data_IF_340329404736
#
_entry.id   IF_340329404736
#
_cell.length_a   1.000
_cell.length_b   1.000
_cell.length_c   1.000
_cell.angle_alpha   90.00
_cell.angle_beta   90.00
_cell.angle_gamma   90.00
#
_symmetry.space_group_name_H-M   'P 1'
#
loop_
_entity.id
_entity.type
_entity.pdbx_description
1 polymer ?
#
# COMPACT_ATOMS: atom_id res chain seq x y z
N UNK A 1 56.85 -6.35 12.34
CA UNK A 1 56.38 -4.71 12.89
C UNK A 1 55.50 -4.98 13.22
N UNK A 2 54.59 -5.07 14.77
CA UNK A 2 53.82 -5.03 15.12
C UNK A 2 53.44 -3.87 15.68
N UNK A 3 52.17 -3.41 14.80
CA UNK A 3 51.77 -1.77 15.18
C UNK A 3 50.71 -2.40 16.40
N UNK A 4 51.12 -1.48 17.26
CA UNK A 4 49.93 -0.91 18.36
C UNK A 4 48.49 -0.51 18.29
N UNK A 5 47.87 -1.00 19.11
CA UNK A 5 46.78 -0.66 19.24
C UNK A 5 46.27 1.39 19.39
N UNK A 6 47.25 1.68 20.03
CA UNK A 6 47.15 2.78 19.78
C UNK A 6 47.97 3.96 18.79
N UNK A 7 48.17 3.69 17.84
CA UNK A 7 48.54 4.22 16.08
C UNK A 7 47.81 3.95 15.80
N UNK A 8 46.45 3.37 15.62
CA UNK A 8 44.95 3.14 15.09
C UNK A 8 43.93 4.33 15.66
N UNK A 9 44.38 5.09 16.53
CA UNK A 9 43.22 5.97 16.88
C UNK A 9 43.30 7.47 16.84
N UNK A 10 44.53 8.05 15.80
CA UNK A 10 45.04 8.74 16.40
C UNK A 10 44.85 9.61 14.59
N UNK A 11 44.26 8.19 13.79
CA UNK A 11 44.14 8.78 12.21
C UNK A 11 42.34 8.84 12.18
N UNK A 12 41.49 8.90 12.79
CA UNK A 12 40.21 8.57 12.46
C UNK A 12 39.47 10.38 13.16
N UNK A 13 40.23 11.42 12.58
CA UNK A 13 39.68 12.50 13.07
C UNK A 13 39.66 13.34 11.55
N UNK A 14 39.04 13.63 10.09
CA UNK A 14 39.07 14.17 9.41
C UNK A 14 38.24 13.26 7.87
N UNK A 15 36.67 13.76 7.76
CA UNK A 15 35.90 13.07 6.95
C UNK A 15 34.46 12.54 7.02
N UNK A 16 33.65 12.88 7.72
CA UNK A 16 32.21 11.98 7.69
C UNK A 16 31.55 12.49 6.85
N UNK A 17 31.46 12.23 5.52
CA UNK A 17 30.44 12.58 4.66
C UNK A 17 29.23 11.23 5.16
N UNK A 18 28.28 11.77 5.54
CA UNK A 18 27.22 11.07 5.85
C UNK A 18 26.60 10.58 4.63
N UNK A 19 26.47 8.87 4.44
CA UNK A 19 26.00 8.14 3.53
C UNK A 19 24.63 7.98 4.36
N UNK A 20 23.46 8.68 4.17
CA UNK A 20 22.21 8.15 4.51
C UNK A 20 21.73 7.11 3.55
N UNK A 21 21.74 5.94 4.37
CA UNK A 21 21.15 4.61 3.98
C UNK A 21 19.49 5.39 3.67
N UNK A 22 18.87 4.99 2.79
CA UNK A 22 16.93 5.68 2.91
C UNK A 22 16.93 3.80 3.13
N UNK A 23 15.64 4.14 4.81
CA UNK A 23 15.22 3.41 5.25
C UNK A 23 13.86 3.77 3.83
N UNK A 24 12.95 2.28 3.41
CA UNK A 24 11.38 3.30 2.58
C UNK A 24 10.62 3.15 3.61
N UNK A 25 10.64 2.60 4.33
CA UNK A 25 9.46 2.47 5.37
C UNK A 25 9.14 3.60 6.77
N UNK A 26 9.88 4.77 6.37
CA UNK A 26 10.03 5.81 7.54
C UNK A 26 9.12 7.06 7.32
N UNK A 27 9.00 6.77 5.70
CA UNK A 27 8.33 8.32 5.21
C UNK A 27 7.19 8.93 5.79
N UNK A 28 6.25 8.08 6.21
CA UNK A 28 5.00 8.16 6.41
C UNK A 28 4.86 8.41 8.05
N UNK A 29 5.20 8.36 9.01
CA UNK A 29 5.03 8.07 10.50
C UNK A 29 6.09 9.41 11.16
N UNK A 30 6.93 10.28 10.91
CA UNK A 30 7.30 11.32 11.73
C UNK A 30 7.33 12.66 11.48
N UNK A 31 5.49 12.49 11.55
CA UNK A 31 4.84 14.18 11.84
C UNK A 31 4.12 14.03 13.17
N UNK A 32 4.87 13.32 14.24
CA UNK A 32 3.65 14.12 15.38
C UNK A 32 4.67 14.04 16.20
N UNK A 33 5.56 15.26 16.64
CA UNK A 33 6.02 16.28 17.85
C UNK A 33 7.30 16.61 17.24
N UNK A 34 7.02 17.81 16.66
CA UNK A 34 7.89 18.90 17.18
C UNK A 34 7.32 20.12 16.73
N UNK A 35 7.20 21.30 17.65
CA UNK A 35 6.92 22.49 17.76
C UNK A 35 5.00 22.83 17.31
N UNK A 36 4.79 23.12 18.70
CA UNK A 36 3.48 24.33 18.94
C UNK A 36 4.12 25.24 18.28
N UNK A 37 3.49 25.84 16.85
CA UNK A 37 3.45 27.21 16.54
C UNK A 37 2.19 27.43 16.29
N UNK A 38 1.73 28.44 16.75
CA UNK A 38 0.55 29.56 17.13
C UNK A 38 -0.65 28.89 15.88
N UNK A 39 -1.35 28.60 16.58
CA UNK A 39 -2.44 28.32 15.60
C UNK A 39 -3.00 29.59 15.04
N UNK A 40 -2.60 29.75 14.00
CA UNK A 40 -3.57 30.15 12.77
C UNK A 40 -5.09 30.09 13.03
N UNK A 41 -6.11 30.99 13.25
CA UNK A 41 -7.70 30.24 13.22
C UNK A 41 -7.43 29.65 11.99
N UNK A 42 -8.01 28.52 11.81
CA UNK A 42 -8.89 28.05 10.64
C UNK A 42 -9.88 28.52 10.05
N UNK A 43 -9.21 28.62 8.52
CA UNK A 43 -9.94 29.18 8.11
C UNK A 43 -11.19 28.32 7.47
N UNK A 44 -12.41 29.22 7.28
CA UNK A 44 -13.16 28.39 7.05
C UNK A 44 -13.03 27.49 5.66
N UNK A 45 -13.53 26.02 5.37
CA UNK A 45 -13.31 25.44 4.31
C UNK A 45 -14.14 25.84 3.25
N UNK A 46 -13.51 25.87 1.74
CA UNK A 46 -14.37 26.33 0.93
C UNK A 46 -15.62 25.67 0.67
N UNK A 47 -16.92 26.24 0.02
CA UNK A 47 -18.36 25.60 0.23
C UNK A 47 -18.55 24.56 -0.79
N UNK A 48 -17.25 24.35 -1.50
CA UNK A 48 -17.03 22.92 -2.65
C UNK A 48 -16.91 21.87 -1.75
N UNK A 49 -16.39 22.17 -0.35
CA UNK A 49 -16.61 20.73 0.81
C UNK A 49 -17.77 20.77 1.56
N UNK A 50 -18.84 21.63 1.36
CA UNK A 50 -20.07 21.39 1.96
C UNK A 50 -20.65 20.07 1.82
N UNK A 51 -20.21 19.63 0.49
CA UNK A 51 -21.36 18.77 0.13
C UNK A 51 -20.26 17.54 0.75
N UNK A 52 -19.34 17.41 1.57
CA UNK A 52 -19.18 16.30 1.91
C UNK A 52 -19.72 16.19 3.09
N UNK A 53 -19.69 14.44 3.20
CA UNK A 53 -20.59 14.19 4.69
C UNK A 53 -20.04 12.50 4.81
N UNK A 54 -19.53 12.23 6.48
CA UNK A 54 -19.26 11.03 6.82
C UNK A 54 -20.08 9.89 6.01
N UNK A 55 -19.42 8.44 5.78
CA UNK A 55 -20.00 7.71 5.21
C UNK A 55 -21.57 6.80 5.81
N UNK A 56 -21.16 7.05 7.59
CA UNK A 56 -21.96 6.20 8.30
C UNK A 56 -21.96 5.11 8.17
N UNK A 57 -23.38 4.08 8.04
CA UNK A 57 -23.75 2.88 8.37
C UNK A 57 -23.56 2.09 6.81
N UNK A 58 -22.75 2.42 5.56
CA UNK A 58 -22.69 2.81 4.49
C UNK A 58 -21.18 1.68 4.44
N UNK A 59 -20.02 2.01 5.62
CA UNK A 59 -18.85 1.40 6.23
C UNK A 59 -19.80 -0.03 6.90
N UNK A 60 -19.60 -1.33 6.29
CA UNK A 60 -19.34 -2.18 7.18
C UNK A 60 -18.01 -3.01 7.72
N UNK A 61 -17.94 -3.24 8.99
CA UNK A 61 -16.81 -3.84 9.02
C UNK A 61 -16.67 -5.49 8.79
N UNK A 62 -15.11 -5.86 8.84
CA UNK A 62 -15.18 -7.18 8.61
C UNK A 62 -15.78 -8.15 9.67
N UNK A 63 -16.44 -9.12 9.03
CA UNK A 63 -17.29 -9.88 10.28
C UNK A 63 -16.11 -11.22 11.10
N UNK A 64 -16.50 -11.38 11.64
CA UNK A 64 -16.13 -12.71 12.53
C UNK A 64 -15.58 -13.81 11.71
N UNK A 65 -17.06 -14.20 10.65
CA UNK A 65 -17.13 -15.34 9.82
C UNK A 65 -15.99 -15.26 8.88
N UNK A 66 -15.91 -13.96 8.57
CA UNK A 66 -14.95 -13.66 7.55
C UNK A 66 -13.13 -14.04 7.75
N UNK A 67 -12.86 -13.58 8.99
CA UNK A 67 -11.64 -14.12 9.49
C UNK A 67 -11.76 -15.76 9.52
N UNK A 68 -12.42 -16.23 10.24
CA UNK A 68 -12.14 -17.97 10.00
C UNK A 68 -12.42 -18.24 8.88
N UNK A 69 -13.01 -18.15 7.57
CA UNK A 69 -12.99 -17.87 6.12
C UNK A 69 -11.91 -18.02 5.82
N UNK A 70 -11.17 -16.50 6.10
CA UNK A 70 -9.65 -16.44 5.70
C UNK A 70 -8.43 -17.25 6.09
N UNK A 71 -8.97 -18.07 7.08
CA UNK A 71 -8.05 -19.11 8.12
C UNK A 71 -8.11 -20.31 7.46
N UNK A 72 -9.52 -20.82 6.68
CA UNK A 72 -9.59 -22.22 6.32
C UNK A 72 -9.78 -21.74 5.07
N UNK A 73 -9.43 -21.18 4.43
CA UNK A 73 -8.38 -20.70 2.74
C UNK A 73 -6.89 -20.77 2.91
N UNK A 74 -6.49 -20.00 4.01
CA UNK A 74 -5.00 -20.69 3.93
C UNK A 74 -4.46 -21.55 4.18
N UNK A 75 -5.51 -23.15 5.23
CA UNK A 75 -5.35 -23.91 5.54
C UNK A 75 -5.58 -24.82 4.48
N UNK A 76 -6.06 -24.41 3.44
CA UNK A 76 -6.77 -24.86 2.29
C UNK A 76 -5.31 -24.85 1.56
N UNK A 77 -5.33 -23.64 0.77
CA UNK A 77 -3.31 -23.38 0.12
C UNK A 77 -2.50 -24.15 0.60
N UNK A 78 -2.03 -24.42 1.96
CA UNK A 78 -1.04 -24.81 2.71
C UNK A 78 -1.13 -26.34 2.05
N UNK A 79 -2.74 -26.99 2.36
CA UNK A 79 -2.34 -28.56 1.82
C UNK A 79 -2.31 -28.78 0.16
N UNK A 80 -2.50 -27.61 -0.26
CA UNK A 80 -2.43 -28.14 -1.98
C UNK A 80 -1.01 -27.41 -2.69
N UNK A 81 -0.25 -27.47 -1.64
CA UNK A 81 1.23 -26.56 -2.06
C UNK A 81 2.03 -27.72 -2.03
N UNK A 82 3.01 -28.12 -2.85
CA UNK A 82 4.36 -28.97 -2.94
C UNK A 82 5.80 -28.59 -2.66
N UNK A 83 6.18 -28.86 -1.63
CA UNK A 83 5.66 -30.00 -0.19
C UNK A 83 4.35 -29.53 0.18
N UNK A 84 3.57 -29.54 0.87
CA UNK A 84 2.61 -29.49 1.64
C UNK A 84 3.02 -28.16 2.73
N UNK A 85 2.77 -27.13 3.34
CA UNK A 85 3.00 -26.24 4.55
C UNK A 85 2.29 -27.07 5.66
N UNK A 86 2.92 -27.22 6.62
CA UNK A 86 2.19 -27.41 8.45
C UNK A 86 1.60 -26.52 8.99
N UNK A 87 2.12 -25.47 8.75
CA UNK A 87 2.12 -24.10 9.52
C UNK A 87 2.41 -22.55 8.72
N UNK A 88 1.55 -21.63 8.71
CA UNK A 88 2.39 -19.81 8.75
C UNK A 88 2.96 -19.47 10.09
N UNK A 89 3.82 -19.16 10.00
CA UNK A 89 4.32 -17.95 11.18
C UNK A 89 4.13 -16.70 10.70
N UNK A 90 3.18 -15.52 11.32
CA UNK A 90 2.89 -14.31 10.94
C UNK A 90 3.18 -13.34 12.24
N UNK A 91 4.14 -12.46 11.29
CA UNK A 91 4.29 -11.20 12.64
C UNK A 91 3.37 -9.81 12.36
N UNK A 92 3.62 -9.12 13.68
CA UNK A 92 2.56 -7.86 13.29
C UNK A 92 3.30 -7.00 11.84
N UNK A 93 1.92 -7.30 11.29
CA UNK A 93 1.80 -6.27 9.76
C UNK A 93 0.37 -6.86 9.43
N UNK A 94 0.30 -6.27 7.97
CA UNK A 94 -0.82 -6.21 7.03
C UNK A 94 -1.75 -7.74 7.17
N UNK A 95 -0.85 -8.79 7.23
CA UNK A 95 -1.16 -9.89 6.97
C UNK A 95 -1.34 -10.59 8.69
N UNK A 96 -1.16 -9.96 9.45
CA UNK A 96 -1.68 -10.08 10.78
C UNK A 96 -3.23 -9.20 10.96
N UNK A 97 -3.87 -8.34 10.57
CA UNK A 97 -4.53 -7.55 10.24
C UNK A 97 -5.30 -8.59 9.36
N UNK A 98 -5.30 -9.20 8.26
CA UNK A 98 -5.78 -9.73 7.11
C UNK A 98 -6.93 -10.87 7.93
N UNK A 99 -5.73 -11.66 8.93
CA UNK A 99 -6.28 -12.88 9.76
C UNK A 99 -7.05 -12.99 10.63
N UNK A 100 -6.84 -11.10 11.12
CA UNK A 100 -7.39 -11.29 12.48
C UNK A 100 -8.18 -10.08 12.93
N UNK A 101 -7.73 -9.04 11.94
CA UNK A 101 -8.26 -7.50 12.56
C UNK A 101 -7.22 -6.74 13.94
N UNK A 102 -6.25 -7.41 14.24
CA UNK A 102 -5.67 -6.99 15.28
C UNK A 102 -4.45 -5.64 14.50
N UNK A 103 -4.52 -4.91 14.56
CA UNK A 103 -3.62 -4.07 14.29
C UNK A 103 -2.22 -3.52 15.73
N UNK A 104 -1.04 -4.39 15.20
CA UNK A 104 -0.03 -4.26 16.46
C UNK A 104 1.14 -3.62 16.17
N UNK A 105 1.97 -2.83 16.28
CA UNK A 105 2.85 -2.13 15.93
C UNK A 105 4.03 -2.79 16.17
N UNK A 106 5.17 -3.45 15.31
CA UNK A 106 6.36 -4.31 15.21
C UNK A 106 7.14 -3.64 16.36
N UNK A 107 7.39 -4.55 17.31
CA UNK A 107 8.60 -3.95 18.53
C UNK A 107 9.57 -5.19 18.33
N UNK A 108 10.67 -5.20 19.50
CA UNK A 108 11.71 -5.87 19.98
C UNK A 108 10.71 -7.37 20.15
N UNK A 109 9.72 -7.54 20.95
CA UNK A 109 8.70 -7.92 21.89
C UNK A 109 7.92 -8.98 20.81
N UNK A 110 7.82 -10.07 20.43
CA UNK A 110 7.34 -10.79 19.86
C UNK A 110 5.77 -10.91 19.93
N UNK A 111 5.01 -10.18 18.82
CA UNK A 111 3.82 -10.71 18.91
C UNK A 111 3.53 -11.91 17.28
N UNK A 112 3.25 -13.00 17.51
CA UNK A 112 3.19 -13.54 16.27
C UNK A 112 1.43 -14.82 16.58
N UNK A 113 0.99 -14.89 15.30
CA UNK A 113 -0.08 -15.72 14.54
C UNK A 113 0.64 -16.64 14.18
N UNK A 114 0.67 -17.99 15.06
CA UNK A 114 0.27 -19.29 14.12
C UNK A 114 -0.71 -19.82 13.85
N UNK A 115 -0.59 -20.42 12.33
CA UNK A 115 -2.04 -21.20 11.73
C UNK A 115 -1.32 -22.32 11.26
N UNK A 116 -1.55 -23.53 12.13
CA UNK A 116 -1.64 -25.01 11.68
C UNK A 116 -2.21 -25.45 10.75
N UNK A 117 -1.68 -25.97 9.34
CA UNK A 117 -3.01 -26.32 8.34
C UNK A 117 -3.41 -27.39 8.94
N UNK A 118 -3.97 -28.11 9.89
CA UNK A 118 -5.00 -28.55 10.87
C UNK A 118 -5.38 -28.09 12.03
N UNK A 119 -6.27 -27.77 12.75
CA UNK A 119 -6.66 -27.23 13.92
C UNK A 119 -6.66 -25.81 13.82
N UNK A 120 -7.17 -25.09 15.31
CA UNK A 120 -7.06 -23.75 15.43
C UNK A 120 -5.74 -23.27 15.44
N UNK A 121 -5.73 -21.47 15.02
CA UNK A 121 -4.84 -20.97 15.08
C UNK A 121 -4.82 -20.48 16.33
N UNK A 122 -3.33 -19.93 17.02
CA UNK A 122 -3.00 -19.40 18.02
C UNK A 122 -2.14 -18.06 18.08
N UNK A 123 -2.12 -17.32 19.27
CA UNK A 123 -1.36 -16.20 19.37
C UNK A 123 -0.11 -16.07 20.31
N UNK A 124 0.95 -15.90 20.06
CA UNK A 124 2.40 -15.43 20.56
C UNK A 124 2.20 -14.28 21.26
N UNK A 125 1.84 -14.01 22.54
CA UNK A 125 1.97 -12.51 23.22
C UNK A 125 2.80 -11.96 23.91
N UNK A 126 3.35 -11.26 24.68
CA UNK A 126 3.93 -10.53 25.95
C UNK A 126 2.67 -11.04 27.05
N UNK A 127 2.90 -11.33 28.06
CA UNK A 127 1.74 -11.20 29.19
C UNK A 127 0.90 -10.09 29.65
N UNK A 128 2.22 -9.27 29.92
CA UNK A 128 1.02 -8.05 29.83
C UNK A 128 0.96 -7.34 28.94
N UNK A 129 0.58 -7.52 27.62
CA UNK A 129 -0.07 -7.07 26.54
C UNK A 129 -1.32 -8.00 26.21
N UNK A 130 -1.55 -8.84 26.76
CA UNK A 130 -2.85 -10.28 26.74
C UNK A 130 -4.29 -9.03 26.68
N UNK A 131 -4.30 -8.51 27.73
CA UNK A 131 -5.33 -7.78 28.19
C UNK A 131 -6.11 -6.79 26.42
N UNK A 132 -4.59 -6.01 26.26
CA UNK A 132 -4.70 -5.20 24.95
C UNK A 132 -5.36 -5.69 23.77
N UNK A 133 -4.50 -6.97 23.77
CA UNK A 133 -4.36 -8.12 22.44
C UNK A 133 -5.72 -8.75 22.67
N UNK A 134 -7.04 -8.82 23.69
CA UNK A 134 -8.10 -9.35 23.47
C UNK A 134 -8.94 -8.09 23.29
N UNK A 135 -8.76 -6.48 23.71
CA UNK A 135 -9.52 -5.64 22.85
C UNK A 135 -9.67 -5.48 21.96
N UNK A 136 -8.94 -6.08 21.01
CA UNK A 136 -8.60 -6.01 19.46
C UNK A 136 -9.27 -7.21 18.98
N UNK A 137 -9.15 -8.20 19.31
CA UNK A 137 -9.88 -9.73 18.87
C UNK A 137 -11.17 -9.53 18.51
N UNK A 138 -11.13 -9.94 17.28
CA UNK A 138 -12.78 -9.89 16.35
C UNK A 138 -13.52 -11.16 16.60
N UNK A 139 -12.55 -12.15 16.99
CA UNK A 139 -13.13 -13.49 16.83
C UNK A 139 -12.28 -14.16 18.03
N UNK A 140 -12.58 -15.14 18.85
CA UNK A 140 -11.86 -16.11 19.92
C UNK A 140 -10.55 -16.55 19.12
N UNK A 141 -9.71 -16.11 19.41
CA UNK A 141 -8.52 -17.00 19.46
C UNK A 141 -7.65 -17.42 20.65
N UNK A 142 -6.89 -18.24 20.38
CA UNK A 142 -5.97 -18.86 21.94
C UNK A 142 -5.07 -18.07 21.77
N UNK A 143 -4.66 -17.54 23.00
CA UNK A 143 -3.68 -16.86 23.49
C UNK A 143 -2.97 -17.21 24.15
N UNK A 144 -1.47 -17.23 23.71
CA UNK A 144 -0.15 -18.08 24.79
C UNK A 144 0.98 -17.05 25.44
N UNK A 145 1.31 -16.55 26.31
CA UNK A 145 1.58 -15.94 26.99
C UNK A 145 3.32 -16.27 27.16
N UNK A 146 4.05 -14.99 27.09
CA UNK A 146 5.40 -15.62 27.58
C UNK A 146 5.81 -14.29 28.55
N UNK A 147 6.64 -14.50 29.49
CA UNK A 147 6.83 -13.32 30.90
C UNK A 147 8.59 -12.49 29.64
N UNK A 148 9.19 -11.58 30.54
CA UNK A 148 10.30 -11.69 30.21
C UNK A 148 11.43 -11.78 30.12
N UNK A 149 11.51 -13.03 30.63
CA UNK A 149 12.70 -14.14 30.79
C UNK A 149 12.15 -15.63 30.14
N UNK A 150 11.09 -15.54 29.50
CA UNK A 150 10.68 -16.63 28.87
C UNK A 150 11.52 -16.48 27.23
N UNK A 151 11.76 -17.57 26.67
CA UNK A 151 11.40 -17.43 25.39
C UNK A 151 10.18 -17.96 24.22
N UNK A 152 10.01 -16.52 23.40
CA UNK A 152 8.52 -16.48 23.08
C UNK A 152 8.72 -17.58 21.83
N UNK A 153 9.72 -18.22 21.69
CA UNK A 153 10.17 -18.70 19.82
C UNK A 153 9.84 -20.25 20.97
N UNK A 154 10.20 -20.77 21.90
CA UNK A 154 9.91 -21.86 22.21
C UNK A 154 8.21 -22.39 22.95
N UNK A 155 7.65 -21.07 23.33
CA UNK A 155 6.42 -21.09 23.01
C UNK A 155 5.62 -21.07 21.93
N UNK A 156 6.15 -20.49 20.60
CA UNK A 156 5.67 -20.94 19.44
C UNK A 156 5.92 -22.57 18.88
N UNK A 157 7.41 -22.47 19.03
CA UNK A 157 7.37 -24.11 18.73
C UNK A 157 6.41 -25.19 19.44
N UNK A 158 6.39 -24.99 20.95
CA UNK A 158 5.32 -26.13 21.79
C UNK A 158 4.35 -26.08 21.60
N UNK A 159 3.88 -24.73 20.73
CA UNK A 159 2.07 -24.88 20.60
C UNK A 159 1.83 -25.52 18.92
N UNK A 160 2.91 -25.48 18.46
CA UNK A 160 2.99 -26.26 16.94
C UNK A 160 2.48 -27.97 17.30
N UNK A 161 4.34 -27.89 18.33
CA UNK A 161 4.04 -29.04 18.27
C UNK A 161 2.73 -29.83 19.33
N UNK A 162 2.16 -29.38 20.02
CA UNK A 162 0.92 -29.83 20.63
C UNK A 162 -0.41 -29.98 19.51
N UNK A 163 -0.23 -28.89 18.63
CA UNK A 163 -1.23 -29.02 17.27
C UNK A 163 -0.75 -30.47 16.29
N UNK A 164 0.48 -31.15 16.13
CA UNK A 164 0.68 -32.03 15.99
C UNK A 164 2.02 -31.75 14.79
N UNK A 165 2.20 -30.29 14.98
CA UNK A 165 3.43 -29.74 13.96
C UNK A 165 4.74 -29.87 14.48
N UNK A 166 5.11 -31.12 14.19
CA UNK A 166 6.70 -30.97 14.96
C UNK A 166 7.49 -31.68 14.12
N UNK A 167 7.47 -31.96 12.32
CA UNK A 167 8.24 -31.85 11.45
C UNK A 167 7.69 -30.85 9.86
N UNK A 168 8.55 -30.82 9.28
CA UNK A 168 7.58 -30.39 7.92
C UNK A 168 8.33 -29.19 7.38
N UNK A 169 7.36 -28.49 6.69
CA UNK A 169 7.62 -27.64 6.71
C UNK A 169 6.73 -25.94 6.98
N UNK A 170 7.28 -24.87 7.54
CA UNK A 170 6.71 -23.72 8.37
C UNK A 170 6.86 -22.73 7.34
N UNK A 171 5.72 -21.99 6.73
CA UNK A 171 5.83 -20.88 6.06
C UNK A 171 5.83 -19.21 6.85
N UNK A 172 6.79 -19.03 6.77
CA UNK A 172 7.18 -17.12 7.09
C UNK A 172 6.79 -16.27 6.21
N UNK A 173 6.21 -15.16 6.90
CA UNK A 173 5.15 -14.34 6.41
C UNK A 173 6.73 -13.44 6.12
N UNK A 174 6.75 -12.31 4.91
CA UNK A 174 7.71 -11.89 4.77
C UNK A 174 8.50 -10.60 5.36
N UNK A 175 7.49 -9.68 6.46
CA UNK A 175 7.86 -8.99 6.90
C UNK A 175 8.80 -9.29 8.27
N UNK A 176 8.66 -10.54 8.36
CA UNK A 176 9.65 -11.19 9.71
C UNK A 176 11.05 -10.58 9.69
N UNK A 177 11.12 -10.18 10.93
CA UNK A 177 12.83 -9.31 10.86
C UNK A 177 13.25 -10.85 11.12
N UNK A 178 14.49 -10.46 10.60
CA UNK A 178 15.49 -12.01 10.15
C UNK A 178 15.98 -12.30 11.54
N UNK A 179 16.22 -11.46 12.88
CA UNK A 179 16.57 -12.09 14.37
C UNK A 179 15.33 -13.08 14.80
N UNK A 180 14.09 -12.87 14.34
CA UNK A 180 12.72 -13.35 14.81
C UNK A 180 12.55 -15.12 14.18
N UNK A 181 12.70 -15.35 12.84
CA UNK A 181 13.10 -16.13 12.12
C UNK A 181 14.50 -16.96 12.52
N UNK A 182 15.46 -16.74 12.94
CA UNK A 182 16.37 -17.13 13.22
C UNK A 182 16.38 -17.87 14.58
N UNK A 183 15.66 -17.07 15.44
CA UNK A 183 15.64 -17.75 17.02
C UNK A 183 14.49 -18.57 17.09
N UNK A 184 13.52 -18.47 16.02
CA UNK A 184 12.59 -19.69 15.58
C UNK A 184 13.08 -20.66 15.09
N UNK A 185 13.55 -20.64 14.28
CA UNK A 185 14.84 -21.83 13.56
C UNK A 185 15.42 -22.64 14.72
N UNK A 186 15.86 -21.76 15.62
CA UNK A 186 16.64 -22.45 16.73
C UNK A 186 15.74 -23.29 17.64
N UNK A 187 14.76 -22.45 17.80
CA UNK A 187 13.78 -23.53 19.16
C UNK A 187 13.42 -24.15 18.39
N UNK A 188 13.22 -24.80 17.22
CA UNK A 188 11.98 -25.61 16.37
C UNK A 188 12.68 -26.26 14.97
N UNK A 189 14.19 -27.22 15.66
CA UNK A 189 15.21 -27.89 15.06
C UNK A 189 14.89 -28.73 14.02
N UNK A 190 13.73 -29.12 14.36
CA UNK A 190 13.31 -30.19 13.46
C UNK A 190 12.21 -30.11 12.33
N UNK A 191 11.93 -28.45 12.19
CA UNK A 191 11.03 -27.64 10.99
C UNK A 191 11.62 -27.27 9.96
N UNK A 192 11.40 -27.25 8.78
CA UNK A 192 12.34 -26.50 7.94
C UNK A 192 11.07 -24.95 7.51
N UNK A 193 11.73 -24.01 7.51
CA UNK A 193 11.32 -22.53 7.56
C UNK A 193 11.84 -22.29 6.27
N UNK A 194 10.94 -21.49 5.42
CA UNK A 194 10.70 -21.40 4.42
C UNK A 194 9.69 -19.77 3.85
N UNK A 195 9.68 -19.22 2.85
CA UNK A 195 8.72 -17.91 2.32
C UNK A 195 7.30 -18.55 2.57
N UNK A 196 6.61 -17.97 3.60
CA UNK A 196 5.30 -18.01 3.61
C UNK A 196 4.31 -16.95 2.00
N UNK A 197 4.49 -16.49 1.42
CA UNK A 197 4.10 -15.90 0.35
C UNK A 197 3.35 -16.03 -0.38
N UNK A 198 3.64 -17.54 -1.20
CA UNK A 198 2.66 -18.12 -1.63
C UNK A 198 1.79 -18.71 -1.32
N UNK A 199 1.13 -18.57 0.42
CA UNK A 199 -0.11 -18.66 0.99
C UNK A 199 -0.23 -17.11 1.09
N UNK A 200 -0.01 -16.43 2.15
CA UNK A 200 -0.07 -15.19 2.27
C UNK A 200 -0.93 -14.18 1.22
N UNK A 201 -0.02 -14.28 0.45
CA UNK A 201 -0.70 -13.39 -1.14
C UNK A 201 -1.79 -14.43 -2.00
N UNK A 202 -1.60 -15.41 -1.92
CA UNK A 202 -2.56 -16.27 -2.23
C UNK A 202 -3.83 -15.89 -2.00
N UNK A 203 -3.82 -15.71 -0.39
CA UNK A 203 -5.28 -15.41 0.40
C UNK A 203 -5.73 -13.78 0.09
N UNK A 204 -4.52 -13.13 -0.40
CA UNK A 204 -4.97 -11.46 0.21
C UNK A 204 -5.00 -11.07 -1.22
N UNK A 205 -4.58 -11.54 -2.46
CA UNK A 205 -4.37 -11.13 -3.82
C UNK A 205 -6.15 -10.87 -4.45
N UNK A 206 -6.61 -12.23 -4.35
CA UNK A 206 -8.05 -12.10 -4.90
C UNK A 206 -8.91 -11.71 -3.47
N UNK A 207 -9.76 -10.51 -3.87
CA UNK A 207 -10.75 -9.86 -3.02
C UNK A 207 -12.01 -10.34 -3.04
N UNK A 208 -12.51 -10.34 -1.75
CA UNK A 208 -14.06 -10.93 -1.53
C UNK A 208 -14.95 -10.11 -1.88
N UNK A 209 -16.43 -10.11 -2.02
CA UNK A 209 -17.21 -9.00 -2.52
C UNK A 209 -17.11 -8.15 -1.66
N UNK A 210 -17.12 -8.28 -0.32
CA UNK A 210 -17.41 -7.38 0.49
C UNK A 210 -16.03 -6.19 0.89
N UNK A 211 -14.79 -7.01 0.52
CA UNK A 211 -13.58 -6.09 0.41
C UNK A 211 -13.51 -5.31 -0.91
N UNK A 212 -14.14 -6.03 -2.00
CA UNK A 212 -14.38 -5.22 -2.77
C UNK A 212 -15.46 -3.75 -2.95
N UNK A 213 -16.28 -4.08 -2.22
CA UNK A 213 -16.85 -3.22 -1.77
C UNK A 213 -16.80 -1.86 -0.62
N UNK A 214 -15.70 -2.42 0.08
CA UNK A 214 -15.43 -1.03 1.44
C UNK A 214 -13.76 -0.70 -0.26
N UNK A 215 -13.75 -1.10 -1.08
CA UNK A 215 -12.10 -0.59 -1.80
C UNK A 215 -13.26 0.42 -2.44
N UNK A 216 -14.37 0.26 -3.63
CA UNK A 216 -15.28 0.96 -4.34
C UNK A 216 -16.04 2.32 -3.28
N UNK A 217 -15.95 2.07 -1.81
CA UNK A 217 -15.91 2.91 -0.89
C UNK A 217 -15.03 4.18 -0.68
N UNK A 218 -14.09 3.46 -0.68
CA UNK A 218 -13.03 4.34 -0.28
C UNK A 218 -12.44 5.14 -1.74
N UNK A 219 -12.69 4.46 -2.93
CA UNK A 219 -12.54 4.86 -4.19
C UNK A 219 -13.60 6.34 -4.38
N UNK A 220 -14.82 6.11 -3.54
CA UNK A 220 -15.85 7.36 -3.74
C UNK A 220 -15.68 7.96 -2.98
N UNK A 221 -15.09 8.14 -1.83
CA UNK A 221 -15.03 9.33 -0.91
C UNK A 221 -13.97 10.01 -1.60
N UNK A 222 -12.79 9.53 -2.18
CA UNK A 222 -11.43 10.37 -2.47
C UNK A 222 -11.70 10.67 -3.60
N UNK A 223 -12.59 10.26 -4.48
CA UNK A 223 -13.33 11.15 -5.48
C UNK A 223 -14.12 12.10 -5.40
N UNK A 224 -14.88 12.46 -4.16
CA UNK A 224 -15.67 13.32 -3.25
C UNK A 224 -14.99 14.55 -3.12
N UNK A 225 -13.86 14.07 -1.87
CA UNK A 225 -12.83 14.90 -1.90
C UNK A 225 -12.06 15.69 -2.93
N UNK A 226 -11.21 15.25 -3.72
CA UNK A 226 -10.69 15.55 -4.90
C UNK A 226 -11.73 16.42 -5.93
N UNK A 227 -13.05 16.38 -6.22
CA UNK A 227 -14.22 16.95 -6.54
C UNK A 227 -13.95 18.96 -5.81
N UNK A 228 -14.16 18.46 -4.52
CA UNK A 228 -14.37 19.32 -3.44
C UNK A 228 -12.83 20.29 -3.68
N UNK A 229 -12.09 19.60 -3.51
CA UNK A 229 -10.76 20.34 -3.76
C UNK A 229 -10.46 20.45 -5.27
N UNK A 230 -10.40 20.52 -6.42
CA UNK A 230 -9.96 20.94 -7.96
C UNK A 230 -11.32 21.92 -8.06
N UNK A 231 -12.34 22.01 -7.64
CA UNK A 231 -13.08 23.10 -7.52
C UNK A 231 -12.91 24.65 -6.63
N UNK A 232 -11.50 23.93 -5.72
CA UNK A 232 -11.03 25.23 -5.20
C UNK A 232 -9.82 25.75 -5.08
N UNK A 233 -9.20 25.02 -5.82
CA UNK A 233 -7.78 25.88 -6.19
C UNK A 233 -7.66 27.18 -6.59
N UNK A 234 -6.73 27.76 -6.41
CA UNK A 234 -6.71 29.28 -6.86
C UNK A 234 -5.37 29.48 -7.27
N UNK A 235 -4.65 30.45 -7.79
CA UNK A 235 -3.08 30.92 -8.32
C UNK A 235 -2.96 31.45 -6.37
N UNK A 236 -1.26 31.19 -6.28
CA UNK A 236 -0.61 31.25 -5.09
C UNK A 236 -0.60 30.33 -4.45
N UNK A 237 -1.63 29.20 -4.27
CA UNK A 237 -1.54 28.40 -3.13
C UNK A 237 -0.45 27.22 -3.28
N UNK A 238 -0.21 26.84 -2.24
CA UNK A 238 1.44 25.79 -2.18
C UNK A 238 0.92 24.72 -2.13
N UNK A 239 1.59 23.47 -2.18
CA UNK A 239 1.79 22.38 -2.30
C UNK A 239 0.83 22.09 -0.54
N UNK A 240 1.48 22.58 0.36
CA UNK A 240 0.99 22.45 1.88
C UNK A 240 -0.40 22.78 2.24
N UNK A 241 -0.21 24.09 1.90
CA UNK A 241 -2.13 24.54 1.42
C UNK A 241 -2.93 23.58 1.36
N UNK A 242 -2.89 23.14 -0.03
CA UNK A 242 -3.86 22.31 -0.88
C UNK A 242 -4.05 20.62 -0.01
N UNK A 243 -2.61 20.44 0.40
CA UNK A 243 -2.49 19.26 1.19
C UNK A 243 -3.36 18.87 2.09
N UNK A 244 -3.28 20.35 3.23
CA UNK A 244 -4.20 20.65 4.37
C UNK A 244 -5.64 20.95 4.17
N UNK A 245 -6.17 21.20 3.18
CA UNK A 245 -7.67 20.95 1.73
C UNK A 245 -8.00 19.59 2.02
N UNK A 246 -7.16 18.78 1.59
CA UNK A 246 -7.50 17.53 1.42
C UNK A 246 -7.81 16.73 2.81
N UNK A 247 -6.91 16.98 4.08
CA UNK A 247 -6.47 16.39 5.22
C UNK A 247 -7.98 16.87 5.88
N UNK A 248 -8.61 18.00 5.42
CA UNK A 248 -9.85 18.55 6.13
C UNK A 248 -10.62 17.84 5.56
N UNK A 249 -11.06 17.03 4.18
CA UNK A 249 -11.72 17.27 3.63
C UNK A 249 -12.27 16.18 3.58
N UNK A 250 -11.20 14.87 3.96
CA UNK A 250 -11.32 13.97 4.76
C UNK A 250 -11.70 13.78 5.81
N UNK A 251 -11.14 14.36 6.96
CA UNK A 251 -11.92 14.97 7.91
C UNK A 251 -13.16 15.23 8.33
N UNK A 252 -13.49 15.96 7.51
CA UNK A 252 -15.02 16.24 7.09
C UNK A 252 -16.21 14.92 6.76
N UNK A 253 -15.52 14.11 6.34
CA UNK A 253 -16.07 13.15 5.92
C UNK A 253 -15.72 11.93 7.38
N UNK A 254 -15.17 12.22 8.53
CA UNK A 254 -14.84 11.12 9.53
C UNK A 254 -13.66 10.19 8.95
N UNK A 255 -12.75 10.36 7.64
CA UNK A 255 -12.03 9.63 7.37
C UNK A 255 -10.56 10.40 7.74
N UNK A 256 -9.34 9.11 7.52
CA UNK A 256 -8.24 9.93 7.55
C UNK A 256 -7.49 9.49 5.72
N UNK A 257 -6.42 10.53 5.52
CA UNK A 257 -6.30 10.04 3.93
C UNK A 257 -5.34 11.24 3.52
N UNK A 258 -4.31 10.91 3.27
CA UNK A 258 -3.45 11.99 2.56
C UNK A 258 -3.18 12.08 1.01
N UNK A 259 -2.44 13.22 0.31
CA UNK A 259 -2.03 12.71 -1.31
C UNK A 259 -0.61 13.83 -0.86
N UNK A 260 -0.21 13.19 -2.02
CA UNK A 260 1.30 13.89 -2.40
C UNK A 260 0.43 14.88 -3.80
N UNK A 261 0.97 15.86 -3.31
CA UNK A 261 0.60 17.17 -3.90
C UNK A 261 1.92 18.03 -4.60
N UNK A 262 1.69 18.07 -6.31
CA UNK A 262 2.99 18.41 -7.03
C UNK A 262 2.27 19.33 -7.80
N UNK A 263 3.11 20.28 -8.39
CA UNK A 263 2.56 21.23 -9.58
C UNK A 263 4.04 21.18 -10.52
N UNK A 264 3.39 21.60 -11.88
CA UNK A 264 4.59 22.28 -12.95
C UNK A 264 5.52 21.18 -12.76
N UNK A 265 7.02 21.48 -12.89
CA UNK A 265 8.06 20.98 -12.78
C UNK A 265 8.18 20.14 -12.16
N UNK A 266 7.51 20.19 -10.72
CA UNK A 266 7.82 19.26 -9.23
C UNK A 266 7.37 18.05 -9.98
N UNK A 267 6.25 18.13 -10.76
CA UNK A 267 5.12 16.38 -11.36
C UNK A 267 6.18 16.19 -12.00
N UNK A 268 7.44 16.61 -12.51
CA UNK A 268 8.33 15.66 -13.23
C UNK A 268 9.07 14.36 -12.50
N UNK A 269 8.89 14.79 -11.30
CA UNK A 269 9.78 13.55 -10.08
C UNK A 269 8.25 13.03 -9.51
N UNK A 270 8.38 11.65 -9.73
CA UNK A 270 6.73 10.65 -9.86
C UNK A 270 6.65 11.27 -8.07
N UNK A 271 7.66 11.05 -7.14
CA UNK A 271 7.41 10.89 -5.47
C UNK A 271 7.88 12.65 -5.02
N UNK A 272 8.03 13.42 -5.94
CA UNK A 272 7.91 14.52 -5.68
C UNK A 272 9.55 15.40 -5.02
N UNK A 273 9.25 16.35 -4.56
CA UNK A 273 10.63 16.96 -4.29
C UNK A 273 10.29 17.73 -2.73
N UNK A 274 10.85 17.96 -1.91
CA UNK A 274 10.81 19.07 -0.87
C UNK A 274 10.63 20.64 -1.07
N UNK A 275 10.57 21.02 -2.94
CA UNK A 275 10.46 22.56 -3.01
C UNK A 275 9.22 22.89 -3.29
N UNK A 276 8.81 24.00 -2.42
CA UNK A 276 7.46 24.46 -1.97
C UNK A 276 7.35 25.11 -3.61
N UNK A 277 5.74 25.01 -4.67
CA UNK A 277 6.29 26.04 -5.55
C UNK A 277 4.48 26.88 -5.21
N UNK A 278 4.62 28.15 -5.48
CA UNK A 278 2.93 28.88 -5.41
C UNK A 278 2.29 28.35 -6.94
N UNK A 279 1.22 27.58 -6.90
CA UNK A 279 0.51 27.36 -8.47
C UNK A 279 0.31 28.46 -9.05
N UNK A 280 0.05 28.34 -10.40
CA UNK A 280 0.20 29.31 -11.54
C UNK A 280 -0.53 28.70 -12.56
N UNK A 281 -1.55 29.92 -12.99
CA UNK A 281 -2.00 29.75 -14.07
C UNK A 281 -0.54 28.82 -15.45
N UNK A 282 -1.60 27.95 -15.94
CA UNK A 282 -0.95 26.93 -17.24
C UNK A 282 0.02 25.82 -16.84
N UNK A 283 0.02 25.75 -15.09
CA UNK A 283 0.73 24.52 -14.35
C UNK A 283 0.07 23.67 -14.64
N UNK A 284 0.22 22.15 -14.54
CA UNK A 284 -0.30 21.15 -14.04
C UNK A 284 -0.41 20.97 -12.83
N UNK A 285 -1.16 20.06 -12.29
CA UNK A 285 -1.55 19.96 -11.00
C UNK A 285 -1.06 18.48 -10.90
N UNK A 286 -0.41 17.63 -10.37
CA UNK A 286 -0.71 16.64 -10.05
C UNK A 286 -1.35 15.83 -8.42
N UNK A 287 -2.26 14.95 -8.06
CA UNK A 287 -2.42 15.07 -6.56
C UNK A 287 -2.70 13.78 -6.63
N UNK A 288 -2.16 12.90 -5.51
CA UNK A 288 -1.72 11.26 -5.95
C UNK A 288 -1.75 11.06 -4.54
N UNK A 289 -2.85 9.51 -4.39
CA UNK A 289 -2.86 9.23 -2.66
C UNK A 289 -4.66 8.70 -2.68
N UNK A 290 -4.90 8.88 -1.58
CA UNK A 290 -6.54 8.23 -1.45
C UNK A 290 -6.40 8.10 0.62
N UNK A 291 -7.02 7.26 0.82
CA UNK A 291 -8.12 7.06 1.89
C UNK A 291 -7.74 5.60 2.19
N UNK A 292 -7.57 4.94 3.72
CA UNK A 292 -7.96 3.74 3.87
C UNK A 292 -9.51 3.93 4.78
N UNK A 293 -10.03 2.28 3.94
CA UNK A 293 -11.32 2.54 4.94
C UNK A 293 -11.14 0.63 5.65
N UNK A 294 -11.30 0.47 6.93
CA UNK A 294 -11.32 -0.90 7.53
C UNK A 294 -10.04 -1.86 6.83
N UNK A 295 -8.86 -1.04 6.94
CA UNK A 295 -7.76 -1.17 6.59
C UNK A 295 -7.80 -1.08 4.71
N UNK A 296 -8.90 -1.11 4.03
CA UNK A 296 -8.20 -1.03 2.12
C UNK A 296 -8.14 0.23 2.26
N UNK A 297 -7.28 0.24 0.65
CA UNK A 297 -6.68 1.71 0.22
C UNK A 297 -7.31 1.68 -0.96
N UNK A 298 -7.46 3.00 -1.29
CA UNK A 298 -7.79 3.60 -2.18
C UNK A 298 -6.67 4.51 -2.61
N UNK A 299 -6.22 4.24 -4.18
CA UNK A 299 -5.20 5.11 -4.45
C UNK A 299 -5.61 5.69 -6.09
N UNK A 300 -5.63 7.00 -5.50
CA UNK A 300 -5.79 8.00 -6.89
C UNK A 300 -5.18 8.95 -7.35
N UNK A 301 -4.46 8.96 -8.91
CA UNK A 301 -3.83 9.99 -8.98
C UNK A 301 -4.98 10.88 -10.03
N UNK A 302 -4.79 12.27 -10.39
CA UNK A 302 -5.36 12.60 -11.00
C UNK A 302 -4.39 14.27 -11.23
N UNK A 303 -4.42 14.61 -12.87
CA UNK A 303 -3.57 15.66 -12.88
C UNK A 303 -4.60 16.84 -13.60
N UNK A 304 -4.61 17.46 -12.78
CA UNK A 304 -5.37 19.40 -13.64
C UNK A 304 -4.49 20.38 -13.91
N UNK A 305 -5.47 21.02 -14.16
CA UNK A 305 -4.57 22.31 -14.65
C UNK A 305 -5.05 23.86 -13.76
N UNK A 306 -4.77 24.98 -13.81
CA UNK A 306 -5.13 25.73 -13.40
C UNK A 306 -5.15 27.08 -15.18
N UNK A 307 -6.33 26.58 -15.41
CA UNK A 307 -6.18 27.64 -16.43
C UNK A 307 -6.65 26.85 -17.72
N UNK A 308 -5.83 27.27 -18.84
CA UNK A 308 -5.54 26.70 -19.90
C UNK A 308 -4.46 26.01 -19.84
N UNK A 309 -4.23 24.66 -20.09
CA UNK A 309 -3.21 23.38 -20.36
C UNK A 309 -1.97 24.28 -21.27
N UNK A 310 -0.73 23.89 -21.19
CA UNK A 310 0.21 23.92 -22.40
C UNK A 310 -0.16 22.83 -23.40
N UNK A 311 0.15 22.96 -24.72
CA UNK A 311 0.09 22.38 -26.15
C UNK A 311 0.75 20.90 -25.73
N UNK A 312 1.88 20.89 -25.16
CA UNK A 312 2.96 19.82 -24.51
C UNK A 312 2.22 18.94 -23.33
N UNK A 313 1.68 19.65 -22.13
CA UNK A 313 0.69 18.86 -21.41
C UNK A 313 -0.21 18.14 -21.52
N UNK A 314 -1.09 19.33 -22.46
CA UNK A 314 -2.68 18.34 -23.12
C UNK A 314 -2.30 17.03 -23.62
N UNK A 315 -0.74 17.36 -24.99
CA UNK A 315 -0.75 16.49 -25.57
C UNK A 315 -0.06 14.90 -24.51
N UNK A 316 0.47 15.43 -23.53
CA UNK A 316 1.03 14.48 -22.62
C UNK A 316 -0.34 13.36 -21.88
N UNK A 317 -1.25 14.27 -21.78
CA UNK A 317 -2.21 14.04 -21.57
C UNK A 317 -3.18 12.97 -21.76
N UNK A 318 -3.41 13.09 -23.00
CA UNK A 318 -4.07 12.65 -24.15
C UNK A 318 -3.30 11.24 -24.25
N UNK A 319 -1.93 11.10 -23.85
CA UNK A 319 -0.86 9.89 -24.33
C UNK A 319 -0.83 8.96 -22.87
N UNK A 320 -1.27 9.52 -21.93
CA UNK A 320 -1.58 8.96 -20.61
C UNK A 320 -3.05 8.39 -20.43
N UNK A 321 -3.78 8.84 -21.06
CA UNK A 321 -5.46 8.85 -21.18
C UNK A 321 -5.49 7.33 -21.51
N UNK A 322 -5.16 7.11 -23.36
CA UNK A 322 -4.77 6.69 -23.93
C UNK A 322 -4.09 5.17 -23.91
N UNK A 323 -2.84 5.56 -22.90
CA UNK A 323 -2.40 4.31 -22.60
C UNK A 323 -3.10 3.49 -21.21
N UNK A 324 -3.84 4.17 -19.93
CA UNK A 324 -4.63 3.83 -19.04
C UNK A 324 -5.90 2.80 -19.90
N UNK A 325 -6.71 2.94 -20.68
CA UNK A 325 -7.36 2.55 -21.67
C UNK A 325 -6.85 1.59 -22.43
N UNK A 326 -5.86 1.47 -22.65
CA UNK A 326 -5.22 0.40 -23.19
C UNK A 326 -4.70 -0.90 -22.40
N UNK A 327 -4.08 -0.38 -21.11
CA UNK A 327 -3.81 -1.61 -19.74
C UNK A 327 -5.10 -1.92 -19.57
N UNK A 328 -6.56 -1.00 -19.37
CA UNK A 328 -7.69 -1.36 -18.81
C UNK A 328 -7.99 -2.73 -19.51
N UNK A 329 -8.15 -2.74 -20.76
CA UNK A 329 -8.40 -3.28 -22.19
C UNK A 329 -7.80 -4.84 -21.96
N UNK A 330 -6.44 -4.39 -21.54
CA UNK A 330 -5.33 -5.95 -21.73
C UNK A 330 -5.33 -6.42 -20.31
N UNK A 331 -5.95 -6.33 -19.47
CA UNK A 331 -6.37 -6.54 -18.32
C UNK A 331 -7.33 -7.65 -18.14
N UNK A 332 -6.93 -8.74 -18.53
CA UNK A 332 -7.59 -10.27 -18.60
C UNK A 332 -7.62 -10.99 -17.66
N UNK A 333 -8.52 -11.92 -17.41
CA UNK A 333 -8.75 -12.99 -16.38
C UNK A 333 -7.69 -14.17 -17.72
N UNK A 334 -6.32 -14.77 -16.77
CA UNK A 334 -5.89 -15.64 -17.73
C UNK A 334 -4.74 -14.87 -18.53
N UNK A 335 -4.43 -13.66 -18.59
CA UNK A 335 -3.26 -13.07 -18.92
C UNK A 335 -2.32 -12.81 -18.22
N UNK A 336 -0.89 -12.56 -18.82
CA UNK A 336 0.17 -12.06 -17.58
C UNK A 336 0.19 -11.02 -16.80
N UNK A 337 0.47 -10.71 -15.90
CA UNK A 337 0.61 -9.11 -15.57
C UNK A 337 1.38 -8.43 -16.34
N UNK A 338 2.29 -8.66 -16.80
CA UNK A 338 3.19 -7.97 -18.05
C UNK A 338 3.10 -7.40 -19.18
N UNK A 339 1.74 -8.11 -20.05
CA UNK A 339 1.44 -7.93 -20.86
C UNK A 339 0.54 -6.96 -21.06
N UNK A 340 0.05 -6.28 -19.26
CA UNK A 340 -0.47 -5.34 -19.49
C UNK A 340 0.25 -4.04 -19.44
N UNK A 341 1.48 -3.99 -18.52
CA UNK A 341 2.31 -3.20 -19.02
C UNK A 341 2.73 -3.32 -19.88
N UNK A 342 3.22 -4.12 -20.74
CA UNK A 342 3.21 -3.78 -22.23
C UNK A 342 2.70 -3.12 -23.40
N UNK A 343 1.51 -2.91 -22.53
CA UNK A 343 0.19 -2.48 -23.47
C UNK A 343 0.00 -1.25 -23.22
N UNK A 344 0.53 -0.69 -22.43
CA UNK A 344 0.11 0.79 -21.89
C UNK A 344 1.99 1.72 -22.61
N UNK A 345 3.07 0.94 -22.16
CA UNK A 345 4.33 1.13 -22.45
C UNK A 345 4.08 0.99 -24.30
N UNK A 346 3.45 0.40 -25.00
CA UNK A 346 3.52 0.48 -26.55
C UNK A 346 2.55 1.61 -26.80
N UNK A 347 1.65 2.52 -26.16
CA UNK A 347 1.39 3.50 -26.12
C UNK A 347 1.87 5.10 -26.25
N UNK A 348 2.34 4.72 -25.31
CA UNK A 348 3.51 5.76 -24.54
C UNK A 348 4.69 5.86 -25.19
N UNK A 349 5.26 4.87 -26.02
CA UNK A 349 6.24 4.52 -27.02
C UNK A 349 6.52 4.86 -28.32
N UNK A 350 5.31 4.49 -28.89
CA UNK A 350 4.64 5.11 -30.11
C UNK A 350 4.43 6.45 -30.12
N UNK A 351 3.73 7.09 -29.14
CA UNK A 351 3.25 8.52 -29.25
C UNK A 351 4.86 8.98 -29.13
N UNK A 352 5.79 8.55 -29.12
CA UNK A 352 7.55 9.42 -29.04
C UNK A 352 7.80 9.46 -27.44
N UNK A 353 7.29 9.14 -26.30
CA UNK A 353 7.78 8.87 -25.21
C UNK A 353 8.15 8.16 -24.80
N UNK A 354 9.02 7.25 -25.50
CA UNK A 354 9.67 6.17 -25.54
C UNK A 354 11.45 6.13 -25.72
N UNK A 355 12.22 5.23 -25.96
CA UNK A 355 11.45 4.21 -25.25
C UNK A 355 11.86 4.12 -23.87
N UNK A 356 11.43 2.78 -23.24
CA UNK A 356 11.96 1.98 -22.07
C UNK A 356 10.91 2.39 -21.36
N UNK A 357 12.06 2.94 -19.77
CA UNK A 357 11.93 3.77 -18.85
C UNK A 357 11.85 5.53 -18.89
N UNK A 358 12.54 5.68 -19.94
CA UNK A 358 12.78 7.24 -20.60
C UNK A 358 12.00 8.36 -19.71
N UNK A 359 11.15 8.36 -20.25
CA UNK A 359 9.68 8.97 -19.87
C UNK A 359 8.62 8.85 -18.82
N UNK A 360 8.33 7.13 -19.10
CA UNK A 360 8.09 6.56 -18.10
C UNK A 360 8.43 5.61 -17.30
N UNK A 361 8.93 6.27 -15.78
CA UNK A 361 10.22 5.53 -15.37
C UNK A 361 9.73 4.61 -14.37
N UNK A 362 8.59 4.00 -14.26
CA UNK A 362 8.21 3.29 -13.03
C UNK A 362 7.25 2.13 -13.85
N UNK A 363 6.69 0.99 -12.90
CA UNK A 363 5.69 -0.06 -13.72
C UNK A 363 4.60 0.62 -13.48
N UNK A 364 3.65 -0.32 -14.37
CA UNK A 364 2.70 0.23 -14.87
C UNK A 364 1.52 0.22 -13.09
N UNK A 365 1.62 -0.82 -12.44
CA UNK A 365 0.95 -0.45 -11.37
C UNK A 365 1.16 -2.12 -10.39
N UNK A 366 0.36 -2.17 -9.37
CA UNK A 366 0.66 -2.61 -7.90
C UNK A 366 -0.64 -3.34 -7.85
N UNK A 367 -0.66 -4.50 -7.05
CA UNK A 367 -1.75 -4.80 -6.43
C UNK A 367 -2.23 -3.68 -5.49
N UNK A 368 -3.19 -3.79 -5.09
CA UNK A 368 -3.85 -2.44 -3.80
C UNK A 368 -4.81 -3.52 -3.17
N UNK A 369 -4.83 -3.19 -1.71
CA UNK A 369 -5.83 -3.65 -0.82
C UNK A 369 -5.36 -3.75 0.24
N UNK A 370 -5.56 -4.41 1.50
CA UNK A 370 -4.93 -3.88 2.94
C UNK A 370 -3.53 -3.64 3.29
N UNK A 371 -2.87 -3.08 2.25
CA UNK A 371 -1.67 -2.56 1.34
C UNK A 371 -1.66 -1.87 0.56
N UNK A 372 -1.74 -0.82 0.40
CA UNK A 372 -1.40 0.25 -0.49
C UNK A 372 -0.31 -0.14 -2.09
N UNK A 373 0.60 -0.65 -1.50
CA UNK A 373 1.50 -1.63 -2.72
C UNK A 373 1.19 -3.08 -2.18
N UNK A 374 0.65 -3.85 -2.73
CA UNK A 374 1.28 -5.59 -2.82
C UNK A 374 0.88 -6.25 -3.93
N UNK A 375 1.13 -7.60 -3.89
CA UNK A 375 1.83 -8.36 -4.88
C UNK A 375 -0.12 -8.75 -5.54
N UNK A 376 0.18 -8.84 -6.56
CA UNK A 376 1.14 -8.71 -7.43
C UNK A 376 1.26 -7.50 -8.40
N UNK A 377 2.44 -7.63 -8.99
CA UNK A 377 2.50 -5.97 -9.54
C UNK A 377 2.38 -6.27 -10.94
N UNK A 378 1.98 -4.94 -11.81
CA UNK A 378 1.80 -5.03 -13.72
C UNK A 378 3.02 -4.07 -13.63
N UNK A 379 4.27 -5.28 -14.68
CA UNK A 379 5.35 -5.19 -14.48
C UNK A 379 6.01 -5.56 -15.24
N UNK A 380 6.87 -5.50 -16.50
CA UNK A 380 7.67 -6.11 -17.79
C UNK A 380 7.88 -6.98 -17.05
N UNK A 381 7.42 -8.58 -18.20
CA UNK A 381 7.97 -9.45 -17.17
C UNK A 381 7.11 -10.40 -16.20
N UNK A 382 7.13 -9.93 -15.29
CA UNK A 382 6.24 -10.28 -14.44
C UNK A 382 4.79 -11.58 -15.57
N UNK A 383 5.50 -12.90 -14.83
CA UNK A 383 4.58 -13.70 -15.44
C UNK A 383 3.90 -14.45 -14.94
N UNK A 384 3.03 -13.74 -13.68
CA UNK A 384 1.72 -13.90 -12.84
C UNK A 384 0.56 -13.67 -13.46
N UNK A 385 -0.05 -14.76 -13.50
CA UNK A 385 -1.40 -14.83 -14.08
C UNK A 385 -2.88 -14.34 -13.32
N UNK A 386 -3.08 -13.30 -14.25
CA UNK A 386 -4.20 -12.36 -13.58
C UNK A 386 -5.54 -13.35 -13.28
N UNK A 387 -5.75 -13.69 -12.11
CA UNK A 387 -7.15 -14.35 -11.73
C UNK A 387 -8.47 -13.36 -11.25
N UNK A 388 -9.86 -13.45 -11.66
CA UNK A 388 -10.53 -12.88 -11.41
C UNK A 388 -10.70 -12.46 -9.28
N UNK A 389 -11.38 -11.12 -9.54
CA UNK A 389 -11.02 -10.69 -8.11
C UNK A 389 -9.86 -9.89 -6.94
N UNK A 390 -8.72 -10.11 -8.28
CA UNK A 390 -7.52 -9.47 -8.07
C UNK A 390 -7.52 -7.84 -8.23
N UNK A 391 -7.20 -6.94 -7.76
CA UNK A 391 -7.41 -5.81 -7.87
C UNK A 391 -5.91 -4.79 -7.95
N UNK A 392 -5.59 -3.67 -8.59
CA UNK A 392 -4.71 -3.25 -9.21
C UNK A 392 -5.08 -1.70 -8.96
N UNK A 393 -3.64 -0.54 -9.28
CA UNK A 393 -3.99 0.53 -9.76
C UNK A 393 -3.53 0.44 -11.44
N UNK A 394 -3.54 1.42 -11.74
CA UNK A 394 -3.45 1.46 -13.49
C UNK A 394 -3.15 3.08 -13.61
N UNK A 395 -1.87 3.29 -13.69
CA UNK A 395 -1.24 4.19 -13.41
C UNK A 395 0.22 4.38 -14.10
N UNK A 396 -0.30 4.68 -15.25
CA UNK A 396 0.78 5.08 -16.30
C UNK A 396 0.85 6.53 -16.06
N UNK A 397 2.37 7.27 -16.39
CA UNK A 397 2.49 8.68 -16.63
C UNK A 397 3.77 8.97 -17.10
N UNK A 398 3.88 9.82 -17.69
CA UNK A 398 4.83 10.32 -18.29
C UNK A 398 5.35 11.58 -17.75
N UNK A 399 6.89 11.87 -17.46
CA UNK A 399 7.30 13.15 -16.75
C UNK A 399 8.92 13.15 -17.30
N UNK A 400 8.68 14.65 -17.79
CA UNK A 400 9.54 15.71 -18.51
C UNK A 400 10.28 16.21 -17.38
N UNK A 401 11.48 16.06 -16.70
CA UNK A 401 12.42 16.63 -16.05
C UNK A 401 12.35 18.68 -16.40
N UNK A 402 12.02 19.04 -15.84
CA UNK A 402 11.99 20.72 -15.71
C UNK A 402 11.16 21.15 -16.32
N UNK A 403 9.97 20.39 -16.81
CA UNK A 403 8.65 21.13 -17.46
C UNK A 403 7.56 20.35 -16.79
N UNK A 404 7.46 19.37 -17.02
CA UNK A 404 5.94 18.63 -16.46
C UNK A 404 5.90 17.47 -16.11
N UNK A 405 5.43 16.44 -15.16
CA UNK A 405 4.49 15.30 -15.12
C UNK A 405 3.08 15.20 -15.22
N UNK A 406 2.94 14.16 -15.88
CA UNK A 406 1.02 13.78 -15.92
C UNK A 406 0.91 12.04 -15.39
N UNK A 407 0.19 11.77 -14.25
CA UNK A 407 -0.22 10.66 -13.99
C UNK A 407 -1.65 10.76 -13.68
N UNK A 408 -2.25 9.30 -14.70
CA UNK A 408 -3.77 9.25 -14.37
C UNK A 408 -3.97 8.39 -13.49
N UNK A 409 -3.98 8.00 -12.37
CA UNK A 409 -4.18 6.55 -11.91
C UNK A 409 -5.53 6.24 -11.58
N UNK A 410 -6.43 4.83 -11.63
CA UNK A 410 -7.64 4.38 -11.11
C UNK A 410 -7.49 3.21 -11.19
N UNK A 411 -7.78 3.06 -9.50
CA UNK A 411 -8.13 1.24 -9.07
C UNK A 411 -8.88 0.47 -9.89
N UNK A 412 -8.48 -0.73 -10.38
CA UNK A 412 -9.44 -1.77 -11.06
C UNK A 412 -8.98 -3.05 -10.67
N UNK A 413 -10.15 -3.79 -10.74
CA UNK A 413 -10.86 -5.10 -10.38
C UNK A 413 -10.73 -5.74 -11.80
N UNK A 414 -9.56 -7.08 -11.63
CA UNK A 414 -9.97 -8.04 -12.81
C UNK A 414 -11.30 -8.96 -12.68
N UNK A 415 -11.97 -9.60 -14.03
CA UNK A 415 -13.31 -9.17 -14.21
C UNK A 415 -13.41 -10.93 -14.31
N UNK A 416 -14.33 -11.55 -14.17
CA UNK A 416 -14.21 -12.80 -13.94
C UNK A 416 -14.17 -13.18 -15.70
N UNK A 417 -14.60 -12.41 -16.65
CA UNK A 417 -14.89 -12.13 -18.11
C UNK A 417 -14.28 -10.91 -18.62
N UNK A 418 -14.03 -10.72 -19.73
CA UNK A 418 -13.48 -9.56 -20.43
C UNK A 418 -13.09 -8.62 -19.40
N UNK A 419 -12.47 -7.06 -19.97
CA UNK A 419 -11.68 -6.48 -19.67
C UNK A 419 -11.60 -5.81 -18.32
N UNK A 420 -10.50 -6.05 -17.46
CA UNK A 420 -10.88 -5.20 -15.97
C UNK A 420 -11.61 -4.00 -15.88
N UNK A 421 -12.91 -4.14 -14.66
CA UNK A 421 -13.48 -2.96 -14.18
C UNK A 421 -13.09 -2.36 -13.34
N UNK A 422 -13.19 -0.66 -12.91
CA UNK A 422 -12.99 0.00 -12.47
C UNK A 422 -13.44 0.25 -11.12
N UNK A 423 -12.45 0.26 -10.27
CA UNK A 423 -13.59 0.91 -9.04
C UNK A 423 -13.45 1.82 -8.66
N UNK A 424 -12.80 2.85 -9.37
CA UNK A 424 -13.23 4.21 -9.05
C UNK A 424 -14.42 4.87 -9.97
N UNK A 425 -15.19 5.57 -9.46
CA UNK A 425 -16.65 6.11 -10.09
C UNK A 425 -16.20 6.25 -11.74
N UNK A 426 -15.33 6.66 -12.06
CA UNK A 426 -14.53 6.90 -13.32
C UNK A 426 -13.51 7.40 -13.90
N UNK A 427 -13.07 7.34 -15.51
CA UNK A 427 -11.60 8.07 -15.57
C UNK A 427 -11.67 9.50 -15.47
N UNK A 428 -10.38 10.05 -15.39
CA UNK A 428 -10.64 11.55 -15.75
C UNK A 428 -10.71 12.02 -16.94
N UNK A 429 -11.68 13.01 -17.54
CA UNK A 429 -12.32 13.67 -18.49
C UNK A 429 -10.70 14.12 -19.94
N UNK A 430 -10.89 15.07 -18.61
CA UNK A 430 -9.78 16.02 -19.32
C UNK A 430 -9.16 17.16 -18.07
N UNK A 431 -7.76 17.24 -18.56
CA UNK A 431 -7.07 18.45 -17.15
C UNK A 431 -7.74 19.75 -16.91
N UNK A 432 -8.90 20.18 -17.30
CA UNK A 432 -9.84 21.03 -17.08
C UNK A 432 -11.06 20.38 -16.01
N UNK A 433 -11.34 19.52 -16.31
CA UNK A 433 -11.98 18.53 -15.48
C UNK A 433 -11.59 17.41 -15.00
N UNK A 434 -10.75 17.40 -14.13
CA UNK A 434 -10.12 15.91 -13.51
C UNK A 434 -10.56 15.12 -12.94
N UNK A 435 -12.01 15.58 -12.49
CA UNK A 435 -12.92 14.75 -11.58
C UNK A 435 -14.25 15.13 -12.60
N UNK A 436 -15.00 13.74 -13.27
CA UNK A 436 -16.36 13.85 -13.54
C UNK A 436 -17.25 14.11 -12.60
#
# INVERSE_FOLDING_TARGET
>A
MKISRRDVMKTASLGIAANATLRPAEFFLSRSAEGSQASTPASALPPAFDSLKPLGDRVKPILAGEYQQRIAHAQKLMGESAPPFQALYITPGTTLVYFTGIHWWPSERILALLIPRQGDPFLVSPAFEEGRLREQLRWPIEIRTWQEDDSPFAVAAKGLAERGVRDGQVGVEETTRYTFFDHLRQAAPSLTFTSGDSITIGCRAQKSAHELELMRLACAATFAVYKALFASLKEGMTQREVGRLLEQGFARMALQGDALVLFGPSAALPHGTREEQPLREGMGILIDGGITLEGYHSDISRTGVLGKPTEKLQRAFEVVRAAQDAALAAAVAGHQCGSVDDAARKVITDAGFGPNYKYFTHRLGHGIGLDEHEYPYLVRGNKTILKPNITFSNEPGIYVVGEYGVRCEDDMVIAESGPAQLLTPGFQPSLEKPIA
#
